data_IF_081728895370
#
_entry.id   IF_081728895370
#
_cell.length_a   1.000
_cell.length_b   1.000
_cell.length_c   1.000
_cell.angle_alpha   90.00
_cell.angle_beta   90.00
_cell.angle_gamma   90.00
#
_symmetry.space_group_name_H-M   'P 1'
#
loop_
_entity.id
_entity.type
_entity.pdbx_description
1 polymer ?
#
# COMPACT_ATOMS: atom_id res chain seq x y z
N UNK A 1 -9.78 9.16 -36.91
CA UNK A 1 -10.11 8.87 -38.60
C UNK A 1 -10.02 7.49 -38.48
N UNK A 2 -11.43 6.82 -39.14
CA UNK A 2 -11.18 5.12 -40.05
C UNK A 2 -11.56 5.69 -40.92
N UNK A 3 -10.86 5.35 -41.67
CA UNK A 3 -11.02 4.61 -43.55
C UNK A 3 -11.64 3.81 -44.15
N UNK A 4 -12.75 4.28 -44.73
CA UNK A 4 -13.18 2.92 -45.69
C UNK A 4 -13.06 2.34 -46.82
N UNK A 5 -13.51 1.39 -46.99
CA UNK A 5 -13.11 0.85 -48.02
C UNK A 5 -13.51 1.93 -49.42
N UNK A 6 -14.48 2.70 -49.60
CA UNK A 6 -14.59 3.41 -50.29
C UNK A 6 -12.87 4.42 -50.55
N UNK A 7 -12.15 4.82 -49.45
CA UNK A 7 -11.38 6.01 -49.56
C UNK A 7 -10.31 4.53 -50.17
N UNK A 8 -9.99 3.57 -49.77
CA UNK A 8 -8.97 2.58 -50.33
C UNK A 8 -9.44 2.52 -51.99
N UNK A 9 -10.06 1.98 -52.58
CA UNK A 9 -10.32 1.98 -53.35
C UNK A 9 -9.84 3.12 -54.67
N UNK A 10 -9.61 4.62 -54.32
CA UNK A 10 -9.38 5.38 -54.94
C UNK A 10 -7.96 5.51 -54.73
N UNK A 11 -7.49 5.20 -53.96
CA UNK A 11 -5.88 5.01 -53.50
C UNK A 11 -4.84 3.99 -54.96
N UNK A 12 -5.79 3.01 -55.22
CA UNK A 12 -5.54 1.91 -55.84
C UNK A 12 -4.88 2.58 -57.36
N UNK A 13 -3.58 2.03 -57.91
CA UNK A 13 -3.04 2.50 -58.74
C UNK A 13 -2.77 3.89 -59.16
N UNK A 14 -2.99 5.06 -57.37
CA UNK A 14 -2.20 6.33 -57.49
C UNK A 14 -0.87 6.42 -56.52
N UNK A 15 -0.92 5.11 -56.16
CA UNK A 15 0.18 5.21 -54.93
C UNK A 15 1.45 4.36 -55.46
N UNK A 16 2.35 4.66 -56.33
CA UNK A 16 3.57 3.81 -56.82
C UNK A 16 4.76 3.34 -55.40
N UNK A 17 4.97 3.74 -54.34
CA UNK A 17 5.38 3.23 -53.36
C UNK A 17 4.82 3.70 -51.97
N UNK A 18 4.80 2.79 -50.83
CA UNK A 18 4.69 3.53 -49.90
C UNK A 18 5.55 3.52 -48.83
N UNK A 19 6.04 4.21 -47.96
CA UNK A 19 7.39 3.92 -47.22
C UNK A 19 6.46 3.41 -45.94
N UNK A 20 6.99 2.27 -45.58
CA UNK A 20 6.46 2.21 -44.07
C UNK A 20 7.51 2.20 -43.07
N UNK A 21 7.42 3.19 -42.34
CA UNK A 21 8.58 3.37 -41.71
C UNK A 21 9.04 1.93 -40.40
N UNK A 22 10.28 1.51 -40.47
CA UNK A 22 10.64 0.15 -39.83
C UNK A 22 9.89 0.68 -38.37
N UNK A 23 9.26 -0.75 -37.69
CA UNK A 23 8.61 -0.83 -36.49
C UNK A 23 9.95 -0.39 -35.79
N UNK A 24 9.80 1.32 -34.60
CA UNK A 24 10.51 0.89 -33.47
C UNK A 24 11.29 -0.23 -33.06
N UNK A 25 12.76 -0.15 -33.08
CA UNK A 25 13.52 -1.90 -32.24
C UNK A 25 13.09 -1.79 -31.07
N UNK A 26 13.19 -0.41 -30.55
CA UNK A 26 12.99 -0.26 -28.94
C UNK A 26 11.41 0.38 -28.45
N UNK A 27 10.93 -0.47 -27.59
CA UNK A 27 9.46 -0.12 -27.14
C UNK A 27 9.98 0.82 -26.35
N UNK A 28 9.21 2.19 -26.56
CA UNK A 28 9.35 2.61 -25.52
C UNK A 28 8.67 1.92 -23.99
N UNK A 29 9.31 2.37 -23.30
CA UNK A 29 8.96 1.82 -21.88
C UNK A 29 8.01 3.20 -21.47
N UNK A 30 6.81 3.29 -21.46
CA UNK A 30 5.84 4.37 -20.76
C UNK A 30 6.01 3.79 -19.25
N UNK A 31 6.24 4.80 -18.52
CA UNK A 31 6.13 4.03 -16.91
C UNK A 31 4.63 3.85 -16.69
N UNK A 32 4.57 3.02 -15.82
CA UNK A 32 3.23 2.73 -15.46
C UNK A 32 2.41 3.64 -14.45
N UNK A 33 1.56 4.12 -14.96
CA UNK A 33 0.82 5.03 -14.70
C UNK A 33 0.47 4.39 -12.80
N UNK A 34 1.01 5.78 -11.91
CA UNK A 34 0.89 5.17 -10.60
C UNK A 34 -0.53 4.70 -10.07
N UNK A 35 -1.13 3.50 -9.68
CA UNK A 35 -2.77 3.47 -9.23
C UNK A 35 -3.06 4.17 -8.41
N UNK A 36 -4.48 4.13 -8.63
CA UNK A 36 -5.21 5.27 -7.80
C UNK A 36 -5.15 5.00 -6.15
N UNK A 37 -5.45 3.71 -6.09
CA UNK A 37 -5.38 3.51 -4.36
C UNK A 37 -3.68 3.79 -3.82
N UNK A 38 -2.75 3.80 -4.65
CA UNK A 38 -1.21 4.17 -4.50
C UNK A 38 -1.70 5.85 -4.11
N UNK A 39 -1.95 6.20 -5.01
CA UNK A 39 -2.20 7.54 -4.88
C UNK A 39 -2.71 8.21 -3.19
N UNK A 40 -4.09 7.71 -3.36
CA UNK A 40 -5.00 7.93 -2.00
C UNK A 40 -3.95 7.47 -1.02
N UNK A 41 -3.16 6.25 -0.96
CA UNK A 41 -2.67 5.86 0.31
C UNK A 41 -1.84 6.85 1.06
N UNK A 42 -0.57 7.63 -0.10
CA UNK A 42 0.55 8.27 -0.04
C UNK A 42 -0.06 9.46 0.78
N UNK A 43 -1.12 9.68 -0.20
CA UNK A 43 -1.90 11.09 0.17
C UNK A 43 -2.18 10.98 1.67
N UNK A 44 -2.63 10.29 2.39
CA UNK A 44 -3.55 10.32 3.28
C UNK A 44 -2.51 10.51 4.70
N UNK A 45 -1.22 9.83 4.11
CA UNK A 45 0.01 9.09 4.89
C UNK A 45 0.27 10.15 5.38
N UNK A 46 0.61 11.06 3.79
CA UNK A 46 1.57 12.45 4.02
C UNK A 46 0.38 13.36 4.83
N UNK A 47 -0.82 13.81 4.61
CA UNK A 47 -1.79 14.55 5.32
C UNK A 47 -1.79 14.33 7.08
N UNK A 48 -1.60 12.88 7.11
CA UNK A 48 -1.32 12.59 8.76
C UNK A 48 -0.45 13.12 9.38
N UNK A 49 1.16 13.47 8.67
CA UNK A 49 1.77 14.11 9.09
C UNK A 49 2.54 13.06 10.23
N UNK A 50 2.19 11.90 10.15
CA UNK A 50 2.83 10.86 10.63
C UNK A 50 4.29 10.35 9.66
N UNK A 51 5.57 10.15 10.33
CA UNK A 51 6.61 9.47 9.86
C UNK A 51 5.98 7.99 9.49
N UNK A 52 6.06 7.66 7.79
CA UNK A 52 6.10 6.33 7.29
C UNK A 52 7.21 6.02 6.45
N UNK A 53 7.14 4.56 6.18
CA UNK A 53 8.11 4.17 5.49
C UNK A 53 7.54 3.39 4.11
N UNK A 54 8.50 3.01 2.99
CA UNK A 54 8.14 2.00 1.99
C UNK A 54 8.61 0.61 2.31
N UNK A 55 8.09 -0.03 1.70
CA UNK A 55 8.78 -1.76 1.48
C UNK A 55 9.58 -1.91 2.86
N UNK A 56 9.13 -1.67 4.03
CA UNK A 56 9.74 -1.75 5.32
C UNK A 56 9.79 -3.63 5.53
N UNK A 57 11.14 -4.16 5.71
CA UNK A 57 11.17 -5.17 6.20
C UNK A 57 10.79 -5.79 7.86
N UNK A 58 9.73 -6.44 8.11
CA UNK A 58 10.04 -5.91 9.55
C UNK A 58 10.51 -7.74 10.18
N UNK A 59 10.37 -8.82 9.33
CA UNK A 59 10.93 -10.24 9.50
C UNK A 59 12.19 -10.55 9.30
N UNK A 60 13.65 -10.67 9.92
CA UNK A 60 14.58 -10.73 9.55
C UNK A 60 14.91 -12.16 8.79
N UNK A 61 13.87 -13.32 9.18
CA UNK A 61 14.17 -14.58 8.72
C UNK A 61 13.45 -14.98 7.50
N UNK A 62 12.47 -14.73 6.95
CA UNK A 62 11.50 -14.67 5.90
C UNK A 62 11.50 -13.45 5.11
N UNK A 63 12.01 -12.33 5.37
CA UNK A 63 12.56 -11.04 4.49
C UNK A 63 11.00 -10.60 4.38
N UNK A 64 9.94 -11.34 4.95
CA UNK A 64 8.74 -10.02 4.79
C UNK A 64 8.29 -8.47 4.85
N UNK A 65 7.75 -7.92 3.87
CA UNK A 65 7.93 -6.60 3.93
C UNK A 65 6.56 -5.96 3.50
N UNK A 66 6.16 -4.79 4.07
CA UNK A 66 5.05 -4.06 4.34
C UNK A 66 5.42 -3.38 3.06
N UNK A 67 4.22 -2.91 2.10
CA UNK A 67 4.07 -2.11 1.07
C UNK A 67 4.32 -0.15 1.60
N UNK A 68 3.29 0.14 3.23
CA UNK A 68 3.80 0.92 3.71
C UNK A 68 4.16 0.75 4.98
N UNK A 69 4.57 1.46 6.20
CA UNK A 69 4.26 0.94 7.41
C UNK A 69 4.69 2.02 8.16
N UNK A 70 3.97 2.80 9.52
CA UNK A 70 4.25 3.80 10.33
C UNK A 70 4.79 2.85 11.52
N UNK A 71 6.06 3.07 11.59
CA UNK A 71 6.96 2.03 13.06
C UNK A 71 6.10 2.79 14.40
N UNK A 72 6.08 3.85 14.30
CA UNK A 72 6.17 4.77 15.68
C UNK A 72 4.84 4.08 16.05
N UNK A 73 3.86 3.90 15.91
CA UNK A 73 2.63 3.12 15.64
C UNK A 73 1.99 1.66 15.68
N UNK A 74 3.39 0.72 15.23
CA UNK A 74 3.46 -0.55 15.12
C UNK A 74 2.66 -1.38 14.23
N UNK A 75 2.36 -0.16 12.77
CA UNK A 75 1.25 -0.47 11.97
C UNK A 75 1.94 -0.31 10.42
N UNK A 76 1.75 -1.72 10.06
CA UNK A 76 1.80 -2.39 8.81
C UNK A 76 0.53 -2.19 7.89
N UNK A 77 0.58 -1.91 6.78
CA UNK A 77 -0.42 -1.24 5.90
C UNK A 77 -0.21 -2.08 4.54
N UNK A 78 -1.23 -2.72 3.92
CA UNK A 78 -1.11 -3.77 2.57
C UNK A 78 -2.30 -3.15 1.92
N UNK A 79 -2.37 -3.26 0.32
CA UNK A 79 -3.00 -3.18 -0.92
C UNK A 79 -2.75 -5.13 -1.21
N UNK A 80 -4.18 -5.92 -1.04
CA UNK A 80 -4.04 -7.08 -1.76
C UNK A 80 -5.02 -6.74 -2.72
N UNK A 81 -3.95 -7.14 -4.19
CA UNK A 81 -3.95 -7.15 -5.43
C UNK A 81 -4.58 -8.79 -5.67
N UNK A 82 -5.83 -9.08 -5.16
CA UNK A 82 -6.48 -9.77 -5.51
C UNK A 82 -7.40 -10.34 -6.60
N UNK A 83 -7.24 -8.98 -7.46
CA UNK A 83 -8.22 -8.90 -9.06
C UNK A 83 -8.08 -9.91 -10.31
N UNK A 84 -6.29 -10.40 -10.40
CA UNK A 84 -6.17 -11.86 -11.19
C UNK A 84 -6.44 -12.77 -10.61
N UNK A 85 -6.83 -13.53 -11.99
CA UNK A 85 -7.29 -14.94 -11.93
C UNK A 85 -5.77 -15.80 -11.22
N UNK A 86 -4.57 -15.21 -11.73
CA UNK A 86 -3.83 -15.79 -11.40
C UNK A 86 -2.97 -15.02 -10.38
N UNK A 87 -3.77 -14.28 -9.26
CA UNK A 87 -3.12 -13.73 -7.91
C UNK A 87 -1.68 -14.87 -7.73
N UNK A 88 -1.03 -14.75 -7.09
CA UNK A 88 0.06 -14.91 -5.52
C UNK A 88 -1.49 -15.59 -4.72
N UNK A 89 -1.79 -14.16 -4.43
CA UNK A 89 -2.79 -14.88 -3.58
C UNK A 89 -4.46 -15.48 -3.45
N UNK A 90 -4.55 -15.83 -4.51
CA UNK A 90 -5.54 -17.29 -4.94
C UNK A 90 -4.97 -18.36 -4.95
N UNK A 91 -3.61 -18.56 -4.73
CA UNK A 91 -3.24 -20.00 -4.85
C UNK A 91 -3.41 -20.22 -3.69
N UNK A 92 -3.14 -21.73 -3.09
CA UNK A 92 -3.50 -22.32 -1.96
C UNK A 92 -1.78 -22.16 -1.33
N UNK A 93 -0.72 -22.20 -1.91
CA UNK A 93 0.39 -22.02 -1.62
C UNK A 93 1.01 -20.34 -1.07
N UNK A 94 0.22 -19.54 -1.82
CA UNK A 94 0.49 -17.96 -1.75
C UNK A 94 -0.26 -17.69 -0.63
N UNK A 95 -1.44 -18.19 -0.61
CA UNK A 95 -2.26 -17.98 0.57
C UNK A 95 -1.49 -18.11 2.38
N UNK A 96 -1.29 -19.66 1.99
CA UNK A 96 -0.49 -20.26 3.47
C UNK A 96 0.79 -18.82 3.94
N UNK A 97 1.56 -18.95 3.13
CA UNK A 97 2.83 -17.83 2.66
C UNK A 97 2.14 -16.69 3.28
N UNK A 98 0.70 -16.08 2.78
CA UNK A 98 1.05 -14.60 3.44
C UNK A 98 0.18 -14.92 5.12
N UNK A 99 -0.81 -15.74 5.41
CA UNK A 99 -1.10 -16.11 6.44
C UNK A 99 -0.07 -16.45 7.84
N UNK A 100 1.26 -16.69 7.21
CA UNK A 100 2.39 -17.05 8.01
C UNK A 100 3.34 -15.53 8.10
N UNK A 101 2.93 -14.75 7.07
CA UNK A 101 3.43 -13.47 7.45
C UNK A 101 2.67 -12.62 8.45
N UNK A 102 1.47 -12.69 8.53
CA UNK A 102 0.41 -11.87 9.27
C UNK A 102 0.59 -12.24 10.55
N UNK A 103 0.64 -13.82 11.00
CA UNK A 103 0.90 -14.56 12.15
C UNK A 103 1.93 -14.04 12.39
N UNK A 104 3.23 -13.94 12.06
CA UNK A 104 4.25 -13.21 12.74
C UNK A 104 4.51 -11.76 12.72
N UNK A 105 3.46 -11.30 11.86
CA UNK A 105 3.28 -9.87 11.93
C UNK A 105 2.51 -9.32 13.47
N UNK A 106 1.74 -9.95 13.36
CA UNK A 106 0.95 -10.41 14.67
C UNK A 106 1.70 -10.42 16.44
N UNK A 107 2.63 -11.22 16.15
CA UNK A 107 3.34 -11.82 16.97
C UNK A 107 4.20 -10.66 17.51
N UNK A 108 4.57 -10.12 16.37
CA UNK A 108 6.38 -8.91 16.43
C UNK A 108 5.02 -7.76 17.23
N UNK A 109 3.82 -7.92 17.29
CA UNK A 109 3.15 -6.63 18.12
C UNK A 109 2.88 -5.46 16.99
N UNK A 110 2.82 -6.03 16.00
CA UNK A 110 2.02 -5.40 14.81
C UNK A 110 0.95 -5.22 14.60
N UNK A 111 -0.04 -4.01 14.40
CA UNK A 111 -1.15 -4.01 13.28
C UNK A 111 -1.18 -4.42 11.97
N UNK A 112 -2.08 -4.55 11.40
CA UNK A 112 -2.25 -4.43 9.71
C UNK A 112 -3.77 -3.98 9.48
N UNK A 113 -3.56 -3.07 8.40
CA UNK A 113 -4.39 -2.56 7.79
C UNK A 113 -4.12 -3.22 6.22
N UNK A 114 -5.24 -3.74 5.84
CA UNK A 114 -5.52 -4.77 4.87
C UNK A 114 -6.27 -3.93 3.86
N UNK A 115 -5.97 -3.50 2.53
CA UNK A 115 -6.92 -2.97 1.37
C UNK A 115 -6.83 -3.76 0.48
N UNK A 116 -8.13 -3.90 -0.26
CA UNK A 116 -8.69 -4.31 -1.49
C UNK A 116 -9.13 -3.31 -2.37
N UNK A 117 -9.04 -3.44 -4.16
CA UNK A 117 -9.53 -1.98 -4.88
C UNK A 117 -11.01 -1.60 -4.31
N UNK A 118 -11.77 -2.66 -3.31
CA UNK A 118 -13.02 -2.08 -2.96
C UNK A 118 -13.42 -1.02 -1.69
N UNK A 119 -12.36 -1.52 -0.71
CA UNK A 119 -11.66 -0.53 0.46
C UNK A 119 -11.09 0.09 0.65
N UNK A 120 -9.98 0.56 -0.35
CA UNK A 120 -8.92 1.20 -0.16
C UNK A 120 -9.30 2.72 0.28
N UNK A 121 -9.99 3.27 0.30
CA UNK A 121 -10.69 4.94 0.35
C UNK A 121 -11.54 4.88 1.99
N UNK A 122 -11.41 3.71 2.63
CA UNK A 122 -11.98 3.63 4.52
C UNK A 122 -10.51 3.75 4.76
N UNK A 123 -9.02 3.71 3.86
CA UNK A 123 -7.69 4.11 4.51
C UNK A 123 -7.82 5.03 5.60
N UNK A 124 -8.35 6.20 5.01
CA UNK A 124 -8.19 7.58 6.16
C UNK A 124 -9.29 7.56 7.94
N UNK A 125 -10.19 7.19 7.69
CA UNK A 125 -11.15 6.71 8.45
C UNK A 125 -10.84 5.63 9.51
N UNK A 126 -9.80 4.50 9.12
CA UNK A 126 -9.52 3.40 10.44
C UNK A 126 -8.23 4.32 10.92
N UNK A 127 -7.29 4.87 10.05
CA UNK A 127 -5.73 5.87 10.32
C UNK A 127 -6.35 6.56 11.68
N UNK A 128 -7.35 7.52 11.03
CA UNK A 128 -7.62 7.87 12.75
C UNK A 128 -8.18 7.62 13.28
N UNK A 129 -9.08 6.34 13.30
CA UNK A 129 -8.87 5.74 14.62
C UNK A 129 -8.26 5.21 15.23
N UNK A 130 -7.20 4.56 14.35
CA UNK A 130 -5.81 4.03 15.71
C UNK A 130 -5.41 4.84 15.98
N UNK A 131 -4.94 6.21 15.75
CA UNK A 131 -4.50 7.45 16.09
C UNK A 131 -4.68 7.72 17.35
N UNK A 132 -6.67 7.61 17.54
CA UNK A 132 -7.13 8.13 18.62
C UNK A 132 -7.09 7.59 19.60
N UNK A 133 -7.13 5.82 19.21
CA UNK A 133 -6.66 4.41 20.52
C UNK A 133 -5.45 4.77 21.22
N UNK A 134 -3.99 5.40 20.20
CA UNK A 134 -2.98 5.35 20.11
C UNK A 134 -2.82 6.47 21.14
N UNK A 135 -3.28 7.78 21.34
CA UNK A 135 -3.24 8.82 22.12
C UNK A 135 -4.35 8.70 23.68
N UNK A 136 -4.80 7.92 23.44
CA UNK A 136 -5.88 7.68 24.42
C UNK A 136 -4.83 6.81 25.27
N UNK A 137 -4.27 5.54 24.81
CA UNK A 137 -3.24 5.09 25.33
C UNK A 137 -2.52 5.45 26.46
N UNK A 138 -1.79 6.54 25.11
CA UNK A 138 -0.60 7.22 25.52
C UNK A 138 -0.54 8.29 26.66
N UNK A 139 -2.10 8.63 27.29
CA UNK A 139 -2.54 9.60 28.38
C UNK A 139 -3.10 9.12 29.09
N UNK A 140 -3.41 7.51 29.16
CA UNK A 140 -4.05 7.12 30.50
C UNK A 140 -2.37 6.50 31.34
N UNK A 141 -1.50 6.24 30.64
CA UNK A 141 0.22 5.53 31.01
C UNK A 141 0.78 6.97 32.01
N UNK A 142 0.69 8.07 30.91
CA UNK A 142 1.39 9.39 32.21
C UNK A 142 0.61 9.44 33.55
N UNK A 143 -1.12 9.73 33.63
CA UNK A 143 -1.56 9.61 34.62
C UNK A 143 -1.02 8.60 35.61
N UNK A 144 -0.91 7.49 35.58
CA UNK A 144 -0.08 6.59 36.46
C UNK A 144 1.17 6.86 36.62
N UNK A 145 2.04 7.42 35.98
CA UNK A 145 3.15 7.56 36.29
C UNK A 145 2.94 8.80 37.62
N UNK A 146 2.36 10.03 37.53
CA UNK A 146 1.90 10.98 37.79
C UNK A 146 1.54 10.65 39.47
N UNK A 147 0.80 9.42 39.82
CA UNK A 147 0.28 8.95 40.92
C UNK A 147 1.59 8.56 41.49
N UNK A 148 1.95 7.51 41.37
CA UNK A 148 2.58 6.85 41.71
C UNK A 148 3.74 7.50 42.37
N UNK A 149 4.63 8.78 41.50
CA UNK A 149 5.65 9.16 42.28
C UNK A 149 5.07 10.52 43.45
N UNK A 150 3.96 10.23 43.65
CA UNK A 150 3.25 11.71 44.66
C UNK A 150 3.23 10.50 45.67
N UNK A 151 2.89 9.14 46.32
CA UNK A 151 3.06 8.28 46.72
C UNK A 151 4.22 7.95 47.03
N UNK A 152 4.88 7.70 46.18
CA UNK A 152 6.67 7.64 46.93
C UNK A 152 7.02 8.94 47.59
N UNK A 153 6.68 10.10 47.41
CA UNK A 153 6.99 11.05 48.09
C UNK A 153 6.39 11.40 49.78
N UNK A 154 5.29 11.10 49.76
CA UNK A 154 4.53 10.75 50.72
C UNK A 154 4.81 9.81 52.13
N UNK A 155 5.80 8.61 51.85
CA UNK A 155 5.86 7.55 52.23
C UNK A 155 8.12 8.00 52.92
N UNK A 156 8.32 9.01 52.69
CA UNK A 156 9.71 9.43 53.00
C UNK A 156 9.54 10.56 54.04
N UNK A 157 8.68 11.08 54.76
CA UNK A 157 8.71 12.09 55.39
C UNK A 157 7.83 11.06 56.81
#
# INVERSE_FOLDING_TARGET
>A
MSWTKADLNKLQGKVKSIHIPPVPKNKVIIPKSIGKYKLHIIQVLKSSGLHFVEELQFDQKRKFRFDWAIPELMLGIEFEGIISEKSRHTTIQGFSTDCEKYNLCQIAGWKVLRYTVLNYTDFEKDLNGIICIFEKQNRTMRQHDTVSNNQNKCNLL
#
